data_IF_500863603339
#
_entry.id   IF_500863603339
#
_cell.length_a   1.000
_cell.length_b   1.000
_cell.length_c   1.000
_cell.angle_alpha   90.00
_cell.angle_beta   90.00
_cell.angle_gamma   90.00
#
_symmetry.space_group_name_H-M   'P 1'
#
loop_
_entity.id
_entity.type
_entity.pdbx_description
1 polymer ?
#
# COMPACT_ATOMS: atom_id res chain seq x y z
N UNK A 1 11.12 -16.13 3.16
CA UNK A 1 10.08 -15.48 3.98
C UNK A 1 9.14 -15.86 3.16
N UNK A 2 7.48 -15.63 4.18
CA UNK A 2 6.38 -15.67 3.12
C UNK A 2 5.79 -14.18 2.90
N UNK A 3 5.78 -14.08 1.73
CA UNK A 3 5.19 -12.59 1.18
C UNK A 3 4.49 -12.66 -0.22
N UNK A 4 3.88 -12.15 -0.36
CA UNK A 4 2.79 -11.56 -1.52
C UNK A 4 4.30 -10.61 -2.28
N UNK A 5 3.94 -11.61 -3.95
CA UNK A 5 4.86 -11.22 -4.68
C UNK A 5 4.22 -10.60 -6.17
N UNK A 6 4.48 -9.68 -6.51
CA UNK A 6 3.48 -8.63 -7.43
C UNK A 6 3.70 -9.35 -9.16
N UNK A 7 2.29 -10.45 -9.82
CA UNK A 7 2.60 -10.63 -11.23
C UNK A 7 3.45 -9.86 -12.25
N UNK A 8 3.47 -8.78 -11.99
CA UNK A 8 4.31 -8.07 -13.25
C UNK A 8 5.91 -7.92 -12.80
N UNK A 9 6.32 -7.87 -11.82
CA UNK A 9 7.82 -7.40 -11.68
C UNK A 9 8.05 -8.65 -10.42
N UNK A 10 7.64 -9.07 -10.14
CA UNK A 10 8.22 -10.20 -8.77
C UNK A 10 8.57 -9.43 -7.43
N UNK A 11 8.73 -8.30 -7.58
CA UNK A 11 8.73 -7.52 -6.18
C UNK A 11 7.59 -7.40 -5.09
N UNK A 12 7.61 -7.10 -3.69
CA UNK A 12 7.12 -7.04 -2.90
C UNK A 12 5.54 -6.50 -3.42
N UNK A 13 4.25 -6.93 -2.54
CA UNK A 13 2.82 -6.00 -2.28
C UNK A 13 2.98 -5.77 -1.43
N UNK A 14 2.39 -4.40 -1.04
CA UNK A 14 1.66 -3.96 0.60
C UNK A 14 0.29 -3.73 0.49
N UNK A 15 -0.19 -3.07 1.50
CA UNK A 15 -1.26 -2.22 1.38
C UNK A 15 -0.93 -0.69 1.65
N UNK A 16 -1.32 0.42 0.52
CA UNK A 16 -1.17 1.54 1.07
C UNK A 16 -2.71 1.78 1.56
N UNK A 17 -2.49 3.05 2.78
CA UNK A 17 -3.36 3.58 3.49
C UNK A 17 -3.04 5.36 4.13
N UNK A 18 -4.33 5.98 3.30
CA UNK A 18 -4.24 7.08 2.85
C UNK A 18 -4.66 7.85 4.52
N UNK A 19 -3.98 9.40 4.76
CA UNK A 19 -4.32 9.53 6.20
C UNK A 19 -4.08 10.93 6.10
N UNK A 20 -5.46 11.38 5.95
CA UNK A 20 -5.59 13.12 6.39
C UNK A 20 -5.08 13.95 7.22
N UNK A 21 -4.13 14.83 7.39
CA UNK A 21 -3.65 15.59 8.53
C UNK A 21 -4.67 17.00 8.01
N UNK A 22 -4.38 17.50 9.28
CA UNK A 22 -4.43 19.00 9.92
C UNK A 22 -2.89 19.66 9.09
N UNK A 23 -3.33 20.89 8.55
CA UNK A 23 -1.98 21.76 7.38
C UNK A 23 -2.44 23.09 8.71
N UNK A 24 -1.21 23.60 9.06
CA UNK A 24 -1.03 24.83 9.63
C UNK A 24 -1.06 26.21 8.52
N UNK A 25 -0.94 27.17 8.82
CA UNK A 25 -0.67 28.31 7.84
C UNK A 25 1.01 28.44 7.40
N UNK A 26 1.73 27.43 7.31
CA UNK A 26 2.48 27.53 6.68
C UNK A 26 2.96 26.40 5.70
N UNK A 27 1.39 25.36 5.59
CA UNK A 27 0.94 24.43 4.73
C UNK A 27 2.10 23.03 5.57
N UNK A 28 2.45 23.12 6.63
CA UNK A 28 3.27 21.97 6.87
C UNK A 28 1.88 21.46 8.15
N UNK A 29 2.46 20.05 8.27
CA UNK A 29 1.31 19.16 9.02
C UNK A 29 1.60 19.41 10.18
N UNK A 30 0.49 19.39 11.21
CA UNK A 30 0.80 19.43 12.50
C UNK A 30 0.55 18.26 12.96
N UNK A 31 0.48 16.97 12.85
CA UNK A 31 0.45 15.81 13.41
C UNK A 31 -1.60 15.39 13.93
N UNK A 32 -1.85 16.31 13.75
CA UNK A 32 -3.25 16.27 14.08
C UNK A 32 -3.98 15.78 13.00
N UNK A 33 -4.15 14.34 13.25
CA UNK A 33 -5.07 13.84 12.28
C UNK A 33 -7.08 14.35 11.56
N UNK A 34 -6.97 14.60 11.00
CA UNK A 34 -8.14 15.41 10.43
C UNK A 34 -9.35 13.71 10.12
N UNK A 35 -8.80 12.85 9.54
CA UNK A 35 -9.27 11.77 9.11
C UNK A 35 -8.39 10.23 8.61
N UNK A 36 -8.87 9.00 9.08
CA UNK A 36 -8.33 8.16 8.30
C UNK A 36 -8.73 7.69 6.94
N UNK A 37 -8.49 7.63 6.08
CA UNK A 37 -9.26 7.14 4.77
C UNK A 37 -9.26 5.55 4.85
N UNK A 38 -10.51 5.06 4.84
CA UNK A 38 -10.59 3.72 4.28
C UNK A 38 -10.22 3.29 3.06
N UNK A 39 -10.11 3.91 2.44
CA UNK A 39 -9.72 3.99 0.70
C UNK A 39 -7.99 3.01 0.98
N UNK A 40 -8.20 1.64 1.78
CA UNK A 40 -7.06 1.05 1.79
C UNK A 40 -7.00 0.13 0.16
N UNK A 41 -5.58 0.31 -0.53
CA UNK A 41 -6.02 -0.75 -1.56
C UNK A 41 -4.37 -0.97 -1.87
N UNK A 42 -4.47 -2.57 -3.08
CA UNK A 42 -2.49 -3.48 -2.79
C UNK A 42 -1.69 -2.39 -3.70
N UNK A 43 -0.95 -2.59 -3.29
CA UNK A 43 0.15 -1.81 -4.14
C UNK A 43 1.13 -2.11 -4.23
N UNK A 44 2.04 -3.04 -5.94
CA UNK A 44 3.09 -3.14 -5.86
C UNK A 44 4.44 -2.19 -5.36
N UNK A 45 5.49 -2.15 -4.49
CA UNK A 45 6.19 -1.56 -4.12
C UNK A 45 7.07 -0.99 -5.76
N UNK A 46 7.17 -1.93 -6.38
CA UNK A 46 8.31 -1.20 -7.56
C UNK A 46 7.00 -0.80 -8.90
N UNK A 47 6.63 -0.73 -9.19
CA UNK A 47 5.54 -1.48 -10.34
C UNK A 47 3.83 -0.22 -10.11
N UNK A 48 4.02 -0.05 -9.47
CA UNK A 48 2.86 0.53 -9.09
C UNK A 48 1.49 -0.44 -9.35
N UNK A 49 1.65 -1.17 -9.56
CA UNK A 49 0.42 -2.03 -9.81
C UNK A 49 -0.81 -2.45 -8.77
N UNK A 50 -1.68 -2.26 -8.83
CA UNK A 50 -2.79 -2.09 -7.77
C UNK A 50 -4.24 -2.68 -8.07
N UNK A 51 -4.71 -2.76 -6.88
CA UNK A 51 -6.24 -3.39 -6.33
C UNK A 51 -6.61 -2.82 -5.89
N UNK A 52 -8.02 -2.05 -5.67
CA UNK A 52 -8.91 -1.26 -4.73
C UNK A 52 -9.53 -2.59 -4.32
N UNK A 53 -9.60 -3.86 -4.02
CA UNK A 53 -10.61 -4.68 -4.47
C UNK A 53 -9.82 -6.48 -3.81
N UNK A 54 -9.12 -7.01 -4.36
CA UNK A 54 -8.27 -8.10 -3.98
C UNK A 54 -6.42 -7.82 -4.82
N UNK A 55 -6.30 -8.59 -3.19
CA UNK A 55 -4.27 -8.69 -3.43
C UNK A 55 -4.52 -9.93 -4.60
N UNK A 56 -4.91 -10.45 -4.62
CA UNK A 56 -4.87 -11.62 -5.68
C UNK A 56 -4.74 -11.30 -7.48
N UNK A 57 -5.29 -9.97 -7.55
CA UNK A 57 -5.30 -10.06 -8.19
C UNK A 57 -3.95 -9.12 -9.36
N UNK A 58 -3.13 -8.58 -8.44
CA UNK A 58 -1.90 -7.70 -8.84
C UNK A 58 -0.50 -9.15 -8.04
N UNK A 59 -0.84 -9.77 -7.49
CA UNK A 59 -0.08 -10.61 -6.11
C UNK A 59 -0.39 -12.38 -6.33
N UNK A 60 0.98 -12.62 -6.10
CA UNK A 60 0.62 -13.87 -6.00
C UNK A 60 1.49 -14.12 -4.82
N UNK A 61 0.82 -15.23 -3.84
CA UNK A 61 2.09 -15.81 -2.52
C UNK A 61 3.27 -16.40 -2.73
N UNK A 62 3.82 -16.03 -2.33
CA UNK A 62 5.24 -16.95 -2.33
C UNK A 62 6.13 -17.12 -0.99
N UNK A 63 6.41 -18.72 -0.47
CA UNK A 63 7.06 -19.11 0.86
C UNK A 63 8.21 -19.51 -0.21
N UNK A 64 9.45 -18.50 0.16
CA UNK A 64 10.71 -19.32 0.19
C UNK A 64 10.93 -20.65 0.80
N UNK A 65 11.01 -21.72 0.22
CA UNK A 65 11.89 -22.71 0.78
C UNK A 65 13.06 -22.41 1.16
N UNK A 66 13.30 -22.39 2.02
CA UNK A 66 14.87 -22.43 3.14
C UNK A 66 15.18 -23.63 2.69
#
# INVERSE_FOLDING_TARGET
MKMWKCKKCGEEVGIRKGILYKLDSKKETTGDDLNFYDSEFYECSHCHNHSHSNLEDIADWEEDEK
#
